data_IF_098385788125
#
_entry.id   IF_098385788125
#
_cell.length_a   1.000
_cell.length_b   1.000
_cell.length_c   1.000
_cell.angle_alpha   90.00
_cell.angle_beta   90.00
_cell.angle_gamma   90.00
#
_symmetry.space_group_name_H-M   'P 1'
#
loop_
_entity.id
_entity.type
_entity.pdbx_description
1 polymer ?
#
# COMPACT_ATOMS: atom_id res chain seq x y z
N UNK A 1 29.77 -32.26 26.79
CA UNK A 1 29.76 -32.61 25.59
C UNK A 1 28.85 -31.63 25.08
N UNK A 2 29.08 -30.78 24.30
CA UNK A 2 28.44 -29.30 23.97
C UNK A 2 26.91 -30.05 23.11
N UNK A 3 26.01 -29.84 23.75
CA UNK A 3 24.49 -29.31 22.74
C UNK A 3 24.81 -28.42 21.84
N UNK A 4 25.49 -28.76 20.87
CA UNK A 4 25.01 -27.53 19.78
C UNK A 4 23.81 -27.36 19.46
N UNK A 5 22.78 -26.44 20.14
CA UNK A 5 21.31 -26.19 19.33
C UNK A 5 21.68 -26.53 17.79
N UNK A 6 21.01 -27.05 17.19
CA UNK A 6 20.87 -27.54 15.96
C UNK A 6 19.61 -26.49 15.20
N UNK A 7 19.83 -25.06 14.76
CA UNK A 7 19.11 -24.47 14.11
C UNK A 7 18.46 -24.91 12.93
N UNK A 8 17.20 -25.51 12.79
CA UNK A 8 16.48 -26.18 12.16
C UNK A 8 15.69 -25.07 11.33
N UNK A 9 16.22 -24.73 10.20
CA UNK A 9 15.87 -23.97 9.43
C UNK A 9 14.47 -24.77 8.22
N UNK A 10 13.36 -24.64 8.34
CA UNK A 10 12.56 -24.64 7.86
C UNK A 10 11.87 -24.06 6.33
N UNK A 11 12.23 -24.18 5.44
CA UNK A 11 11.95 -23.50 3.89
C UNK A 11 10.36 -23.48 3.58
N UNK A 12 9.54 -22.59 3.93
CA UNK A 12 8.34 -22.49 3.95
C UNK A 12 8.00 -21.26 2.95
N UNK A 13 7.16 -21.79 1.98
CA UNK A 13 6.45 -20.58 1.03
C UNK A 13 5.32 -19.58 1.32
N UNK A 14 5.47 -18.17 1.92
CA UNK A 14 4.67 -17.36 2.14
C UNK A 14 3.81 -16.86 1.01
N UNK A 15 2.81 -17.00 0.73
CA UNK A 15 1.90 -16.28 -0.11
C UNK A 15 2.11 -14.71 -0.11
N UNK A 16 2.80 -14.22 -1.06
CA UNK A 16 2.99 -12.58 -0.65
C UNK A 16 1.73 -12.21 -1.27
N UNK A 17 0.97 -11.49 -0.77
CA UNK A 17 -0.61 -10.98 -0.47
C UNK A 17 -0.16 -9.64 -1.42
N UNK A 18 -0.44 -9.23 -2.77
CA UNK A 18 -0.42 -7.88 -3.14
C UNK A 18 -1.50 -7.31 -2.81
N UNK A 19 -1.19 -5.68 -2.17
CA UNK A 19 -2.27 -5.15 -2.10
C UNK A 19 -2.94 -4.51 -3.66
N UNK A 20 -4.23 -4.28 -4.10
CA UNK A 20 -4.24 -3.67 -4.91
C UNK A 20 -3.85 -2.43 -5.11
N UNK A 21 -3.53 -1.67 -6.26
CA UNK A 21 -3.20 -0.23 -6.17
C UNK A 21 -4.51 0.18 -7.09
N UNK A 22 -4.97 2.07 -7.14
CA UNK A 22 -5.24 1.93 -8.09
C UNK A 22 -4.55 3.03 -8.50
N UNK A 23 -4.38 2.61 -9.75
CA UNK A 23 -4.21 3.70 -11.09
C UNK A 23 -4.53 4.97 -11.39
N UNK A 24 -4.04 6.27 -11.16
CA UNK A 24 -4.16 7.48 -11.81
C UNK A 24 -3.88 7.03 -13.41
N UNK A 25 -4.88 7.26 -14.09
CA UNK A 25 -4.54 7.15 -15.97
C UNK A 25 -4.17 8.58 -16.23
N UNK A 26 -3.93 9.37 -15.85
CA UNK A 26 -3.59 11.25 -15.98
C UNK A 26 -1.80 11.27 -15.45
N UNK A 27 -1.78 11.05 -14.16
CA UNK A 27 -0.67 11.13 -13.74
C UNK A 27 -0.08 9.77 -14.07
N UNK A 28 -0.07 8.90 -14.51
CA UNK A 28 0.39 7.09 -14.14
C UNK A 28 0.95 7.10 -12.84
N UNK A 29 0.36 7.67 -11.60
CA UNK A 29 0.52 6.91 -10.39
C UNK A 29 -0.13 5.71 -10.03
N UNK A 30 0.30 5.48 -8.85
CA UNK A 30 -0.57 4.33 -8.40
C UNK A 30 -0.27 4.73 -6.53
N UNK A 31 -1.60 4.60 -6.26
CA UNK A 31 -2.71 5.16 -5.04
C UNK A 31 -3.17 3.56 -4.23
N UNK A 32 -2.45 3.49 -3.14
CA UNK A 32 -3.80 2.10 -1.79
C UNK A 32 -5.08 3.13 -2.28
N UNK A 33 -6.48 2.79 -1.63
CA UNK A 33 -7.18 2.95 -1.83
C UNK A 33 -7.21 4.60 -0.87
N UNK A 34 -6.73 4.18 0.45
CA UNK A 34 -7.00 5.72 1.22
C UNK A 34 -6.29 6.91 0.54
N UNK A 35 -5.30 6.37 -0.19
CA UNK A 35 -4.27 8.12 -1.00
C UNK A 35 -5.62 8.44 -1.93
N UNK A 36 -5.86 7.49 -2.50
CA UNK A 36 -6.74 7.71 -3.97
C UNK A 36 -8.38 8.44 -2.89
N UNK A 37 -8.35 8.30 -2.04
CA UNK A 37 -9.64 8.73 -1.17
C UNK A 37 -9.49 10.20 -1.03
N UNK A 38 -7.83 10.18 0.17
CA UNK A 38 -7.23 11.63 0.58
C UNK A 38 -7.10 12.77 -0.86
N UNK A 39 -6.51 12.08 -2.07
CA UNK A 39 -6.76 12.97 -3.16
C UNK A 39 -7.94 13.63 -3.66
N UNK A 40 -9.00 12.83 -3.74
CA UNK A 40 -10.39 13.15 -4.11
C UNK A 40 -11.08 14.18 -3.20
N UNK A 41 -10.64 14.26 -1.48
CA UNK A 41 -10.95 14.68 -0.83
C UNK A 41 -10.39 16.40 -0.49
N UNK A 42 -9.23 16.76 -0.94
CA UNK A 42 -8.16 17.72 -1.41
C UNK A 42 -8.70 18.17 -2.43
N UNK A 43 -9.27 17.79 -3.29
CA UNK A 43 -9.76 18.49 -4.94
C UNK A 43 -11.12 19.28 -4.88
N UNK A 44 -11.77 18.20 -3.99
CA UNK A 44 -13.38 18.44 -3.70
C UNK A 44 -13.27 19.24 -2.28
N UNK A 45 -12.09 19.68 -1.68
CA UNK A 45 -12.29 20.39 -0.58
C UNK A 45 -11.07 21.62 -1.48
N UNK A 46 -11.04 21.70 -2.53
CA UNK A 46 -10.20 23.14 -2.93
C UNK A 46 -10.85 23.73 -4.22
N UNK A 47 -12.02 22.70 -4.18
CA UNK A 47 -13.17 23.07 -5.47
C UNK A 47 -14.28 24.14 -4.76
N UNK A 48 -14.46 23.33 -3.52
CA UNK A 48 -15.45 24.01 -2.67
C UNK A 48 -14.76 25.74 -1.96
N UNK A 49 -13.11 26.29 -1.81
CA UNK A 49 -12.75 27.27 -1.58
C UNK A 49 -13.09 27.77 -2.72
N UNK A 50 -12.95 27.13 -3.61
CA UNK A 50 -12.94 28.51 -5.35
C UNK A 50 -14.25 29.00 -5.16
N UNK A 51 -15.22 28.30 -5.02
CA UNK A 51 -16.86 28.84 -5.10
C UNK A 51 -17.48 29.67 -3.62
N UNK A 52 -16.57 29.27 -2.20
CA UNK A 52 -16.94 30.09 -1.29
C UNK A 52 -16.28 30.04 -0.09
#
# INVERSE_FOLDING_TARGET
MDKKDKKNFEVVQIPTQTEPKIKDNETGENYSLIEAVCVMWEELRDLRKAIG
#
